data_IF_583915910891
#
_entry.id   IF_583915910891
#
_cell.length_a   1.000
_cell.length_b   1.000
_cell.length_c   1.000
_cell.angle_alpha   90.00
_cell.angle_beta   90.00
_cell.angle_gamma   90.00
#
_symmetry.space_group_name_H-M   'P 1'
#
loop_
_entity.id
_entity.type
_entity.pdbx_description
1 polymer ?
#
# COMPACT_ATOMS: atom_id res chain seq x y z
N UNK A 1 41.41 15.19 50.52
CA UNK A 1 42.07 14.07 49.41
C UNK A 1 41.20 12.41 49.37
N UNK A 2 40.52 12.17 49.33
CA UNK A 2 40.29 10.60 49.20
C UNK A 2 39.94 10.05 47.91
N UNK A 3 40.93 9.14 47.14
CA UNK A 3 40.33 8.90 45.96
C UNK A 3 39.57 7.27 45.46
N UNK A 4 38.63 7.48 45.17
CA UNK A 4 37.87 6.34 44.97
C UNK A 4 38.23 5.78 43.20
N UNK A 5 38.50 4.78 43.23
CA UNK A 5 38.63 3.78 41.98
C UNK A 5 37.60 3.37 41.87
N UNK A 6 37.88 3.49 40.27
CA UNK A 6 37.13 3.36 39.05
C UNK A 6 36.88 1.52 38.97
N UNK A 7 35.42 0.84 39.15
CA UNK A 7 35.44 -0.63 38.56
C UNK A 7 35.00 -0.83 37.23
N UNK A 8 35.99 -1.44 36.14
CA UNK A 8 35.13 -1.64 34.75
C UNK A 8 34.61 -3.13 35.43
N UNK A 9 33.41 -2.98 34.98
CA UNK A 9 32.65 -4.25 35.26
C UNK A 9 32.66 -4.82 33.45
N UNK A 10 33.50 -6.11 33.09
CA UNK A 10 33.20 -6.85 31.79
C UNK A 10 32.17 -7.56 31.76
N UNK A 11 31.33 -7.60 30.91
CA UNK A 11 30.57 -8.19 30.65
C UNK A 11 31.11 -9.48 29.56
N UNK A 12 31.71 -10.51 30.36
CA UNK A 12 31.93 -11.69 29.62
C UNK A 12 30.82 -12.14 28.75
N UNK A 13 30.84 -12.02 27.41
CA UNK A 13 29.56 -12.51 26.10
C UNK A 13 30.07 -14.18 25.86
N UNK A 14 29.88 -15.48 26.27
CA UNK A 14 29.71 -16.97 26.18
C UNK A 14 29.29 -16.97 24.81
N UNK A 15 29.52 -16.71 23.89
CA UNK A 15 29.11 -17.68 22.47
C UNK A 15 29.41 -18.73 22.69
N UNK A 16 28.14 -19.78 23.44
CA UNK A 16 27.97 -21.09 23.09
C UNK A 16 27.47 -21.60 21.72
N UNK A 17 28.80 -21.91 21.13
CA UNK A 17 27.88 -22.67 19.75
C UNK A 17 26.96 -23.66 19.62
N UNK A 18 25.95 -23.50 19.73
CA UNK A 18 24.46 -24.44 19.76
C UNK A 18 24.52 -24.94 18.17
N UNK A 19 25.33 -26.09 17.76
CA UNK A 19 25.23 -26.63 16.38
C UNK A 19 24.06 -27.56 16.35
N UNK A 20 22.67 -27.09 15.75
CA UNK A 20 21.59 -27.69 15.44
C UNK A 20 21.53 -28.02 13.85
N UNK A 21 22.56 -29.15 14.00
CA UNK A 21 22.00 -29.91 13.03
C UNK A 21 20.77 -31.19 13.35
N UNK A 22 19.73 -30.83 13.27
CA UNK A 22 18.45 -31.46 12.81
C UNK A 22 18.41 -31.53 11.09
N UNK A 23 18.50 -32.64 10.72
CA UNK A 23 18.62 -33.26 9.25
C UNK A 23 17.08 -32.50 9.04
N UNK A 24 16.95 -31.44 7.93
CA UNK A 24 16.03 -31.89 7.18
C UNK A 24 15.80 -33.36 6.10
N UNK A 25 14.93 -33.99 6.95
CA UNK A 25 14.50 -34.70 6.34
C UNK A 25 13.23 -34.56 5.25
N UNK A 26 13.76 -34.88 3.64
CA UNK A 26 13.00 -34.28 2.82
C UNK A 26 11.90 -35.64 2.61
N UNK A 27 10.34 -35.87 3.37
CA UNK A 27 9.52 -35.98 2.12
C UNK A 27 8.02 -36.13 2.94
N UNK A 28 7.38 -35.01 2.84
CA UNK A 28 6.39 -34.57 2.98
C UNK A 28 5.54 -34.48 2.16
N UNK A 29 4.63 -35.21 1.36
CA UNK A 29 4.09 -35.81 0.03
C UNK A 29 3.29 -34.67 -0.23
N UNK A 30 3.08 -34.02 -1.55
CA UNK A 30 2.00 -32.98 -1.73
C UNK A 30 0.75 -33.22 -1.49
N UNK A 31 0.40 -34.11 -1.05
CA UNK A 31 -0.99 -34.43 -0.53
C UNK A 31 -1.32 -34.15 0.94
N UNK A 32 -0.26 -33.92 1.62
CA UNK A 32 -1.05 -33.57 2.85
C UNK A 32 -1.37 -32.20 3.48
N UNK A 33 -1.13 -31.21 2.34
CA UNK A 33 -1.63 -30.14 2.47
C UNK A 33 -3.10 -30.02 2.09
N UNK A 34 -3.53 -30.59 1.28
CA UNK A 34 -4.88 -30.40 0.41
C UNK A 34 -6.12 -30.39 1.04
N UNK A 35 -5.65 -31.53 2.84
CA UNK A 35 -7.22 -31.93 3.52
C UNK A 35 -7.61 -31.22 4.52
N UNK A 36 -6.54 -29.77 4.81
CA UNK A 36 -7.19 -29.02 6.03
C UNK A 36 -7.78 -27.35 5.64
N UNK A 37 -8.39 -27.40 4.05
CA UNK A 37 -9.05 -26.46 3.96
C UNK A 37 -10.68 -26.47 3.80
N UNK A 38 -11.41 -26.60 4.86
CA UNK A 38 -12.51 -26.52 4.99
C UNK A 38 -12.92 -25.18 4.29
N UNK A 39 -13.14 -24.80 3.12
CA UNK A 39 -14.03 -24.10 2.46
C UNK A 39 -14.90 -23.51 3.45
N UNK A 40 -15.00 -22.59 4.26
CA UNK A 40 -16.39 -21.98 4.64
C UNK A 40 -16.39 -20.36 3.55
N UNK A 41 -17.17 -20.88 2.38
CA UNK A 41 -17.81 -19.97 2.10
C UNK A 41 -18.84 -19.15 2.47
N UNK A 42 -18.19 -17.94 2.60
CA UNK A 42 -18.87 -16.60 2.76
C UNK A 42 -18.25 -15.75 1.40
N UNK A 43 -19.15 -15.48 0.73
CA UNK A 43 -18.94 -14.93 -0.69
C UNK A 43 -17.79 -13.49 -0.96
N UNK A 44 -17.28 -12.66 0.10
CA UNK A 44 -17.17 -11.68 0.28
C UNK A 44 -15.86 -11.20 1.02
N UNK A 45 -15.59 -12.31 1.59
CA UNK A 45 -13.97 -12.02 2.61
C UNK A 45 -12.61 -12.80 2.74
N UNK A 46 -11.98 -12.31 2.17
CA UNK A 46 -10.26 -12.81 2.07
C UNK A 46 -9.74 -12.87 3.81
N UNK A 47 -10.10 -13.81 4.02
CA UNK A 47 -9.18 -14.33 5.83
C UNK A 47 -7.78 -14.94 5.41
N UNK A 48 -6.39 -13.96 5.58
CA UNK A 48 -5.31 -14.14 5.82
C UNK A 48 -5.14 -14.64 7.42
N UNK A 49 -4.60 -15.86 7.81
CA UNK A 49 -4.58 -16.38 8.72
C UNK A 49 -3.10 -16.31 8.88
N UNK A 50 -2.29 -15.53 9.65
CA UNK A 50 -1.25 -15.09 10.26
C UNK A 50 -1.10 -15.68 11.82
N UNK A 51 -0.34 -16.57 12.72
CA UNK A 51 -0.32 -16.81 13.74
C UNK A 51 -0.22 -15.32 14.24
N UNK A 52 -1.01 -14.46 14.98
CA UNK A 52 -0.46 -13.23 16.20
C UNK A 52 -1.50 -12.13 15.49
N UNK A 53 -2.47 -12.46 16.62
CA UNK A 53 -3.18 -11.23 17.06
C UNK A 53 -4.24 -10.72 15.58
N UNK A 54 -5.77 -10.58 15.76
CA UNK A 54 -6.59 -11.22 14.58
C UNK A 54 -7.19 -9.30 15.20
N UNK A 55 -7.22 -8.61 14.12
CA UNK A 55 -8.21 -7.79 13.75
C UNK A 55 -8.28 -8.01 12.24
N UNK A 56 -9.60 -8.32 11.99
CA UNK A 56 -10.30 -8.81 10.46
C UNK A 56 -10.40 -7.40 9.77
N UNK A 57 -9.37 -7.17 9.15
CA UNK A 57 -8.92 -5.80 8.20
C UNK A 57 -9.94 -6.36 6.45
N UNK A 58 -11.19 -5.33 6.94
CA UNK A 58 -12.10 -5.38 5.88
C UNK A 58 -11.78 -4.95 4.45
N UNK A 59 -11.08 -5.24 3.66
CA UNK A 59 -10.68 -4.88 2.26
C UNK A 59 -12.11 -5.24 1.11
N UNK A 60 -12.44 -4.57 0.46
CA UNK A 60 -13.41 -4.73 -0.90
C UNK A 60 -12.62 -5.92 -1.89
N UNK A 61 -13.15 -6.85 -2.28
CA UNK A 61 -12.76 -7.61 -3.58
C UNK A 61 -13.05 -7.02 -4.74
N UNK A 62 -12.18 -6.96 -5.51
CA UNK A 62 -12.38 -6.31 -6.80
C UNK A 62 -13.16 -7.21 -7.33
N UNK A 63 -14.48 -6.56 -8.28
CA UNK A 63 -15.39 -7.29 -8.96
C UNK A 63 -14.96 -7.99 -9.98
N UNK A 64 -15.77 -9.58 -10.12
CA UNK A 64 -15.01 -10.35 -11.26
C UNK A 64 -16.42 -9.98 -12.26
N UNK A 65 -15.61 -10.44 -14.17
CA UNK A 65 -16.15 -11.56 -14.52
C UNK A 65 -15.68 -11.45 -16.10
N UNK A 66 -14.32 -11.41 -16.19
CA UNK A 66 -13.78 -11.10 -17.98
C UNK A 66 -12.23 -12.10 -17.80
N UNK A 67 -11.57 -12.09 -16.83
CA UNK A 67 -10.25 -12.33 -16.62
C UNK A 67 -9.04 -11.24 -16.27
N UNK A 68 -9.82 -9.82 -16.43
CA UNK A 68 -9.00 -8.44 -15.65
C UNK A 68 -8.80 -8.89 -14.05
N UNK A 69 -9.59 -9.67 -13.63
CA UNK A 69 -9.53 -9.59 -11.88
C UNK A 69 -8.16 -9.93 -11.80
N UNK A 70 -7.82 -11.09 -12.31
CA UNK A 70 -6.71 -11.68 -12.06
C UNK A 70 -5.16 -10.86 -12.33
N UNK A 71 -5.40 -10.03 -13.76
CA UNK A 71 -4.46 -9.13 -13.99
C UNK A 71 -4.64 -7.97 -13.07
N UNK A 72 -5.64 -7.40 -12.42
CA UNK A 72 -5.51 -6.01 -11.63
C UNK A 72 -4.93 -6.31 -10.62
N UNK A 73 -5.31 -7.78 -9.64
CA UNK A 73 -4.60 -8.37 -8.63
C UNK A 73 -3.22 -8.21 -8.65
N UNK A 74 -2.98 -9.13 -9.89
CA UNK A 74 -1.28 -9.20 -9.88
C UNK A 74 -0.84 -7.63 -9.97
N UNK A 75 -1.25 -7.05 -10.71
CA UNK A 75 -0.67 -5.27 -10.75
C UNK A 75 -0.88 -4.85 -9.30
N UNK A 76 -1.76 -4.98 -9.11
CA UNK A 76 -1.99 -3.78 -6.77
C UNK A 76 -0.84 -4.64 -6.13
N UNK A 77 -0.68 -6.02 -6.26
CA UNK A 77 0.16 -6.84 -5.38
C UNK A 77 1.55 -6.33 -6.23
N UNK A 78 2.12 -6.72 -7.37
CA UNK A 78 3.65 -6.16 -7.81
C UNK A 78 4.13 -4.43 -7.37
N UNK A 79 2.99 -3.38 -7.36
CA UNK A 79 3.00 -2.27 -7.21
C UNK A 79 3.11 -2.19 -5.83
N UNK A 80 3.00 -2.64 -4.33
CA UNK A 80 3.07 -2.78 -3.21
C UNK A 80 1.63 -2.25 -2.71
N UNK A 81 0.60 -2.00 -3.77
CA UNK A 81 -0.76 -1.38 -3.49
C UNK A 81 -1.90 -2.45 -2.61
N UNK A 82 -1.57 -3.79 -2.18
CA UNK A 82 -2.48 -4.89 -1.66
C UNK A 82 -2.26 -4.09 -0.06
N UNK A 83 -3.89 -4.07 0.00
CA UNK A 83 -4.29 -3.30 1.37
C UNK A 83 -4.80 -1.91 1.26
N UNK A 84 -3.67 -1.33 0.17
CA UNK A 84 -4.17 0.09 -0.07
C UNK A 84 -5.55 0.57 -0.19
N UNK A 85 -6.64 1.75 -0.47
CA UNK A 85 -7.68 1.98 -0.63
C UNK A 85 -7.34 2.69 -2.03
N UNK A 86 -6.80 2.26 -2.91
CA UNK A 86 -6.34 2.63 -4.59
C UNK A 86 -7.56 2.93 -5.02
N UNK A 87 -8.66 2.90 -4.67
CA UNK A 87 -10.45 2.76 -5.40
C UNK A 87 -10.76 4.37 -5.28
N UNK A 88 -9.78 5.09 -4.22
CA UNK A 88 -10.03 6.47 -4.10
C UNK A 88 -9.14 6.95 -5.42
N UNK A 89 -8.48 6.30 -6.30
CA UNK A 89 -8.26 7.62 -7.18
C UNK A 89 -9.18 6.98 -8.52
N UNK A 90 -9.22 7.95 -9.39
CA UNK A 90 -9.62 7.73 -10.93
C UNK A 90 -9.02 6.74 -12.16
N UNK A 91 -9.91 6.00 -12.67
CA UNK A 91 -9.03 5.40 -13.66
C UNK A 91 -8.65 5.99 -14.90
N UNK A 92 -9.56 6.95 -15.11
CA UNK A 92 -9.23 7.82 -15.98
C UNK A 92 -8.98 7.27 -17.62
N UNK A 93 -8.10 7.40 -18.25
CA UNK A 93 -8.31 6.62 -19.46
C UNK A 93 -7.80 4.98 -19.84
N UNK A 94 -7.24 4.64 -18.12
CA UNK A 94 -6.91 3.47 -17.94
C UNK A 94 -8.56 2.50 -17.46
N UNK A 95 -7.48 1.17 -17.25
CA UNK A 95 -8.26 -0.02 -17.77
C UNK A 95 -9.09 0.07 -16.08
N UNK A 96 -8.25 0.32 -14.98
CA UNK A 96 -8.30 0.34 -13.73
C UNK A 96 -7.92 1.69 -12.47
N UNK A 97 -8.27 2.42 -11.40
CA UNK A 97 -7.51 2.93 -11.17
C UNK A 97 -6.60 2.51 -10.74
N UNK A 98 -5.60 1.24 -10.22
CA UNK A 98 -4.49 1.30 -9.51
C UNK A 98 -3.48 1.67 -10.73
N UNK A 99 -3.58 1.29 -12.03
CA UNK A 99 -3.11 1.44 -13.18
C UNK A 99 -2.45 3.20 -13.35
N UNK A 100 -3.54 4.13 -13.35
CA UNK A 100 -3.97 5.38 -13.44
C UNK A 100 -3.01 6.08 -12.11
N UNK A 101 -2.82 5.32 -11.01
CA UNK A 101 -2.21 5.64 -9.79
C UNK A 101 -1.16 5.26 -9.89
N UNK A 102 -1.10 4.22 -10.53
CA UNK A 102 1.15 3.71 -10.89
C UNK A 102 1.48 4.93 -11.57
N UNK A 103 0.72 5.02 -12.77
CA UNK A 103 1.19 6.07 -13.64
C UNK A 103 2.32 7.36 -13.43
N UNK A 104 0.84 7.97 -12.06
CA UNK A 104 1.18 9.00 -11.58
C UNK A 104 2.26 9.29 -10.46
N UNK A 105 2.07 8.06 -9.94
CA UNK A 105 3.48 7.88 -8.65
C UNK A 105 4.90 8.12 -9.63
N UNK A 106 4.97 6.82 -10.77
CA UNK A 106 5.99 6.95 -11.47
C UNK A 106 6.50 8.61 -11.80
N UNK A 107 5.49 9.50 -12.68
CA UNK A 107 5.71 10.49 -13.00
C UNK A 107 6.07 11.93 -11.65
N UNK A 108 5.32 12.20 -10.61
CA UNK A 108 4.99 12.77 -9.85
C UNK A 108 5.42 12.05 -8.45
N UNK A 109 5.71 10.93 -7.92
CA UNK A 109 5.85 10.67 -6.79
C UNK A 109 7.50 10.93 -5.80
N UNK A 110 8.55 11.58 -6.78
CA UNK A 110 9.74 12.13 -6.30
C UNK A 110 9.31 13.78 -6.08
N UNK A 111 8.51 14.68 -6.74
CA UNK A 111 8.05 15.79 -6.40
C UNK A 111 7.42 15.84 -5.20
N UNK A 112 6.93 15.12 -4.78
CA UNK A 112 5.82 14.49 -3.28
C UNK A 112 6.70 14.22 -2.29
N UNK A 113 7.80 13.69 -2.62
CA UNK A 113 8.60 12.51 -1.34
C UNK A 113 8.10 11.91 -1.49
N UNK A 114 7.72 10.71 -2.21
CA UNK A 114 6.94 9.75 -2.09
C UNK A 114 7.40 9.14 -2.83
N UNK A 115 8.12 7.41 -2.02
CA UNK A 115 8.85 6.23 -2.38
C UNK A 115 8.74 4.95 -2.95
N UNK A 116 7.01 4.92 -2.79
CA UNK A 116 6.17 4.10 -2.90
C UNK A 116 4.60 4.43 -3.55
N UNK A 117 4.51 3.63 -4.24
CA UNK A 117 2.99 4.09 -4.74
C UNK A 117 1.80 4.25 -3.48
N UNK A 118 1.93 3.15 -2.86
CA UNK A 118 1.30 3.11 -1.02
C UNK A 118 1.14 4.49 -0.33
N UNK A 119 2.69 5.09 -0.36
CA UNK A 119 2.81 6.22 0.03
C UNK A 119 2.49 6.94 -0.51
N UNK A 120 2.72 7.56 -2.02
CA UNK A 120 2.39 8.52 -2.87
C UNK A 120 0.22 8.20 -2.74
N UNK A 121 -0.04 7.69 -2.71
CA UNK A 121 -1.75 7.55 -2.30
C UNK A 121 -2.27 8.19 -0.74
N UNK A 122 -1.34 7.19 0.11
CA UNK A 122 -1.78 8.08 1.43
C UNK A 122 -1.60 9.81 1.63
N UNK A 123 -0.65 10.37 0.82
CA UNK A 123 -0.04 11.45 0.91
C UNK A 123 -1.17 12.30 -0.13
N UNK A 124 -1.79 11.82 -1.09
CA UNK A 124 -2.57 12.61 -1.83
C UNK A 124 -4.15 12.42 -0.80
N UNK A 125 -4.30 11.63 -0.59
CA UNK A 125 -5.45 11.05 0.29
C UNK A 125 -5.47 12.46 1.50
N UNK A 126 -4.48 12.10 2.42
CA UNK A 126 -4.41 13.43 3.28
C UNK A 126 -4.24 14.94 2.92
N UNK A 127 -3.46 14.97 1.58
CA UNK A 127 -3.80 16.31 1.09
C UNK A 127 -5.65 16.93 0.65
N UNK A 128 -5.47 16.08 -0.17
CA UNK A 128 -7.23 15.99 -0.17
C UNK A 128 -8.19 16.51 0.84
N UNK A 129 -7.89 16.24 1.65
CA UNK A 129 -8.52 16.47 3.13
C UNK A 129 -8.43 18.24 3.22
N UNK A 130 -7.36 18.63 3.01
CA UNK A 130 -7.25 19.87 3.25
C UNK A 130 -7.07 21.02 2.12
N UNK A 131 -7.00 20.27 0.72
CA UNK A 131 -6.43 20.89 -0.31
C UNK A 131 -8.23 22.20 -0.63
N UNK A 132 -9.14 21.73 -0.65
CA UNK A 132 -10.26 22.31 -1.21
C UNK A 132 -10.46 24.17 0.03
N UNK A 133 -9.88 23.88 1.21
CA UNK A 133 -10.15 24.48 1.85
C UNK A 133 -9.47 26.14 1.85
N UNK A 134 -10.02 27.13 1.42
CA UNK A 134 -9.51 28.83 1.34
C UNK A 134 -8.87 28.88 0.26
N UNK A 135 -9.39 27.53 -0.78
CA UNK A 135 -8.61 27.91 -2.27
C UNK A 135 -9.18 27.69 -3.47
N UNK A 136 -9.39 28.76 -4.19
CA UNK A 136 -9.89 28.60 -6.07
C UNK A 136 -9.70 27.89 -7.00
N UNK A 137 -10.08 26.99 -7.05
CA UNK A 137 -9.72 25.72 -8.07
C UNK A 137 -9.77 26.44 -9.48
N UNK A 138 -8.94 25.28 -9.99
CA UNK A 138 -9.45 25.85 -11.65
C UNK A 138 -9.59 24.70 -12.71
N UNK A 139 -10.12 24.59 -13.27
CA UNK A 139 -10.30 23.63 -14.54
C UNK A 139 -9.38 23.15 -15.25
N UNK A 140 -9.12 21.55 -15.30
CA UNK A 140 -8.06 21.01 -15.84
C UNK A 140 -9.14 19.65 -17.20
N UNK A 141 -8.55 20.60 -18.72
CA UNK A 141 -8.81 19.14 -19.55
C UNK A 141 -8.15 18.07 -19.74
N UNK A 142 -8.95 17.11 -19.95
CA UNK A 142 -8.19 15.41 -19.80
C UNK A 142 -9.31 14.70 -20.12
N UNK A 143 -8.93 13.53 -20.14
CA UNK A 143 -10.00 12.69 -20.01
C UNK A 143 -11.34 12.73 -19.03
N UNK A 144 -10.93 13.17 -17.88
CA UNK A 144 -11.78 12.84 -16.84
C UNK A 144 -13.02 14.47 -16.86
N UNK A 145 -13.66 14.32 -17.70
CA UNK A 145 -14.55 15.54 -17.49
C UNK A 145 -14.84 16.22 -16.37
N UNK A 146 -14.92 18.11 -15.97
CA UNK A 146 -15.25 18.64 -14.70
C UNK A 146 -14.28 18.42 -13.81
N UNK A 147 -13.03 17.53 -14.23
CA UNK A 147 -11.61 17.67 -13.45
C UNK A 147 -11.40 19.24 -12.57
N UNK A 148 -11.16 19.11 -11.08
CA UNK A 148 -10.54 20.31 -10.82
C UNK A 148 -9.17 20.61 -10.61
N UNK A 149 -8.63 21.29 -10.07
CA UNK A 149 -7.03 21.54 -9.89
C UNK A 149 -7.34 22.16 -8.81
N UNK A 150 -6.81 22.05 -7.91
CA UNK A 150 -6.41 22.51 -5.91
C UNK A 150 -4.95 22.71 -6.06
N UNK A 151 -4.39 23.92 -5.83
CA UNK A 151 -3.00 24.40 -5.92
C UNK A 151 -3.20 24.74 -3.82
N UNK A 152 -2.22 24.06 -3.21
CA UNK A 152 -1.97 24.65 -1.90
C UNK A 152 -0.50 24.25 -1.42
N UNK A 153 0.29 25.11 -0.30
CA UNK A 153 1.76 24.87 -0.15
C UNK A 153 2.60 24.57 -0.98
N UNK A 154 2.40 24.68 -2.54
CA UNK A 154 3.24 24.06 -3.54
C UNK A 154 3.20 23.30 -4.19
N UNK A 155 1.97 22.28 -3.48
CA UNK A 155 1.61 20.94 -4.58
C UNK A 155 0.20 21.40 -4.91
N UNK A 156 -0.45 20.18 -6.06
CA UNK A 156 -1.64 20.46 -6.88
C UNK A 156 -2.56 18.78 -6.40
N UNK A 157 -3.58 18.85 -6.47
CA UNK A 157 -4.86 17.51 -6.32
C UNK A 157 -5.75 18.46 -7.43
N UNK A 158 -5.66 17.27 -8.84
CA UNK A 158 -6.76 17.09 -9.34
C UNK A 158 -7.58 15.97 -8.96
N UNK A 159 -8.74 16.53 -9.05
CA UNK A 159 -10.22 15.84 -8.34
C UNK A 159 -11.30 15.88 -9.30
N UNK A 160 -11.97 14.69 -9.50
CA UNK A 160 -13.02 14.41 -10.68
C UNK A 160 -14.44 14.79 -9.44
N UNK A 161 -15.45 15.12 -10.67
CA UNK A 161 -16.08 15.59 -9.84
C UNK A 161 -16.93 14.38 -8.71
N UNK A 162 -17.06 13.69 -8.78
CA UNK A 162 -17.64 12.40 -7.67
C UNK A 162 -16.03 12.83 -6.66
N UNK A 163 -15.08 13.21 -6.87
CA UNK A 163 -14.23 13.30 -5.65
C UNK A 163 -13.21 12.44 -5.29
N UNK A 164 -13.15 11.71 -6.85
CA UNK A 164 -11.67 10.74 -7.03
C UNK A 164 -10.76 11.41 -7.33
N UNK A 165 -9.16 10.84 -6.71
CA UNK A 165 -8.04 11.52 -7.37
C UNK A 165 -7.98 11.06 -8.41
N UNK A 166 -7.52 12.43 -9.79
CA UNK A 166 -6.99 11.77 -11.08
C UNK A 166 -5.24 12.39 -10.76
N UNK A 167 -5.18 13.49 -10.31
CA UNK A 167 -3.44 13.16 -10.33
C UNK A 167 -2.87 14.11 -9.20
N UNK A 168 -2.17 14.00 -8.60
CA UNK A 168 -1.42 14.87 -7.43
C UNK A 168 0.47 14.88 -7.79
N UNK A 169 0.87 16.31 -7.34
CA UNK A 169 2.32 16.62 -7.77
C UNK A 169 2.51 17.54 -7.34
N UNK A 170 3.80 17.88 -7.67
CA UNK A 170 4.33 19.78 -7.09
C UNK A 170 3.85 20.09 -8.17
N UNK A 171 3.43 22.00 -7.60
CA UNK A 171 3.59 23.09 -8.73
C UNK A 171 4.78 24.22 -9.00
N UNK A 172 6.02 23.25 -8.52
CA UNK A 172 7.14 24.00 -8.80
C UNK A 172 7.66 23.22 -10.65
#
# INVERSE_FOLDING_TARGET
MKKFTFAFLSLFIFFSVFSFSERVSASESVDDIMENIDLIQSENEINFLIEGDVTPFKGKKPGYNDGDGAFELGFITANGLLFSDYTQWHEGSFDFPAMSLVYHFNKHGKEVGADTAASYLNKAIEFRRTAKKGVKPSYVSGEVEGTQRYRKNGRYIDLAPNGKIVSFGSTN
#
